data_IF_138072502625
#
_entry.id   IF_138072502625
#
_cell.length_a   1.000
_cell.length_b   1.000
_cell.length_c   1.000
_cell.angle_alpha   90.00
_cell.angle_beta   90.00
_cell.angle_gamma   90.00
#
_symmetry.space_group_name_H-M   'P 1'
#
loop_
_entity.id
_entity.type
_entity.pdbx_description
1 polymer ?
#
# COMPACT_ATOMS: atom_id res chain seq x y z
N UNK A 1 18.83 -14.77 -18.00
CA UNK A 1 17.54 -14.94 -18.87
C UNK A 1 16.24 -14.43 -18.35
N UNK A 2 15.51 -13.66 -19.55
CA UNK A 2 14.39 -12.93 -18.97
C UNK A 2 12.88 -13.93 -18.74
N UNK A 3 11.93 -13.27 -18.16
CA UNK A 3 11.06 -14.25 -17.67
C UNK A 3 9.94 -14.55 -19.41
N UNK A 4 9.55 -15.48 -19.18
CA UNK A 4 8.39 -15.59 -20.21
C UNK A 4 7.19 -14.98 -20.27
N UNK A 5 6.63 -14.23 -21.40
CA UNK A 5 5.15 -13.54 -20.95
C UNK A 5 4.47 -14.24 -21.61
N UNK A 6 3.25 -14.60 -20.51
CA UNK A 6 2.36 -15.57 -20.95
C UNK A 6 1.32 -14.68 -21.32
N UNK A 7 0.87 -13.47 -20.81
CA UNK A 7 -0.17 -12.37 -21.23
C UNK A 7 0.31 -10.69 -21.12
N UNK A 8 -0.20 -10.16 -21.48
CA UNK A 8 0.15 -8.34 -21.86
C UNK A 8 -1.19 -7.91 -21.78
N UNK A 9 -1.78 -6.74 -20.87
CA UNK A 9 -2.56 -5.84 -22.04
C UNK A 9 -2.51 -4.33 -21.31
N UNK A 10 -3.06 -3.42 -21.66
CA UNK A 10 -2.46 -2.21 -21.72
C UNK A 10 -3.13 -1.61 -19.99
N UNK A 11 -2.55 -0.47 -19.77
CA UNK A 11 -3.04 -0.04 -18.19
C UNK A 11 -2.63 1.26 -18.41
N UNK A 12 -3.67 2.20 -18.33
CA UNK A 12 -4.29 3.94 -18.24
C UNK A 12 -4.36 4.17 -16.67
N UNK A 13 -3.22 5.25 -16.64
CA UNK A 13 -3.32 6.14 -15.53
C UNK A 13 -3.05 7.63 -15.19
N UNK A 14 -2.82 8.36 -14.68
CA UNK A 14 -3.47 9.76 -14.30
C UNK A 14 -2.40 9.92 -15.55
N UNK A 15 -3.30 11.50 -15.95
CA UNK A 15 -2.86 12.18 -16.89
C UNK A 15 -2.67 11.17 -18.52
N UNK A 16 -3.29 10.44 -18.60
CA UNK A 16 -3.49 9.59 -19.54
C UNK A 16 -2.39 8.80 -19.87
N UNK A 17 -0.94 8.55 -18.88
CA UNK A 17 0.04 7.76 -19.05
C UNK A 17 -0.24 6.61 -19.11
N UNK A 18 0.15 5.63 -20.02
CA UNK A 18 -0.11 4.12 -20.52
C UNK A 18 1.14 3.51 -19.94
N UNK A 19 0.65 2.28 -19.34
CA UNK A 19 1.33 1.24 -18.66
C UNK A 19 1.05 -0.35 -18.94
N UNK A 20 1.20 -1.51 -18.56
CA UNK A 20 0.57 -2.74 -18.82
C UNK A 20 0.69 -3.34 -17.39
N UNK A 21 -0.64 -4.16 -17.68
CA UNK A 21 -0.78 -5.57 -16.56
C UNK A 21 0.21 -6.75 -17.62
N UNK A 22 0.95 -7.51 -16.64
CA UNK A 22 2.19 -8.57 -17.75
C UNK A 22 1.58 -9.61 -16.33
N UNK A 23 0.95 -10.89 -16.67
CA UNK A 23 1.61 -11.94 -16.47
C UNK A 23 2.45 -12.71 -17.31
N UNK A 24 3.33 -13.15 -16.28
CA UNK A 24 4.83 -14.39 -16.52
C UNK A 24 4.24 -15.93 -16.27
N UNK A 25 5.03 -16.33 -17.16
CA UNK A 25 4.90 -18.23 -17.33
C UNK A 25 4.54 -18.63 -15.80
N UNK A 26 5.99 -17.69 -15.09
CA UNK A 26 6.13 -18.17 -13.69
C UNK A 26 5.13 -18.00 -12.86
N UNK A 27 3.67 -17.25 -13.55
CA UNK A 27 2.67 -16.68 -12.45
C UNK A 27 2.52 -15.57 -11.66
N UNK A 28 4.19 -14.70 -11.67
CA UNK A 28 3.81 -13.46 -11.42
C UNK A 28 3.40 -12.48 -12.12
N UNK A 29 3.06 -11.65 -11.67
CA UNK A 29 2.21 -10.16 -12.24
C UNK A 29 2.81 -9.43 -11.97
N UNK A 30 3.08 -8.29 -12.92
CA UNK A 30 3.91 -6.80 -13.03
C UNK A 30 2.47 -6.31 -13.47
N UNK A 31 2.05 -5.00 -12.41
CA UNK A 31 1.10 -4.10 -12.64
C UNK A 31 1.49 -2.64 -12.57
N UNK A 32 1.84 -1.92 -13.60
CA UNK A 32 2.19 -0.40 -13.54
C UNK A 32 0.88 0.06 -13.68
N UNK A 33 1.08 1.52 -13.23
CA UNK A 33 -0.08 2.09 -12.92
C UNK A 33 -0.63 2.43 -12.03
N UNK A 34 -0.40 1.95 -10.62
CA UNK A 34 -1.11 1.69 -9.24
C UNK A 34 -0.84 3.18 -8.53
N UNK A 35 -1.36 3.62 -8.32
CA UNK A 35 -1.53 4.80 -6.85
C UNK A 35 -0.87 4.12 -5.56
N UNK A 36 -0.42 3.98 -4.56
CA UNK A 36 0.17 3.44 -3.51
C UNK A 36 -0.34 4.17 -2.71
N UNK A 37 -0.59 3.47 -1.64
CA UNK A 37 -1.24 3.14 -0.37
C UNK A 37 -0.22 2.38 0.74
N UNK A 38 -0.31 3.25 1.72
CA UNK A 38 0.35 2.54 2.60
C UNK A 38 1.73 1.67 2.20
N UNK A 39 2.61 2.42 1.80
CA UNK A 39 3.47 2.03 1.44
C UNK A 39 4.97 1.59 2.57
N UNK A 40 4.84 0.64 3.24
CA UNK A 40 5.73 0.00 4.00
C UNK A 40 7.10 -0.63 3.92
N UNK A 41 7.97 0.08 2.86
CA UNK A 41 8.80 -0.60 2.04
C UNK A 41 10.28 -0.21 2.99
N UNK A 42 10.41 0.67 3.01
CA UNK A 42 11.85 0.99 4.46
C UNK A 42 11.50 0.22 5.49
N UNK A 43 11.04 0.04 6.29
CA UNK A 43 11.20 -0.68 7.27
C UNK A 43 9.61 -1.84 7.39
N UNK A 44 9.34 -2.81 7.97
CA UNK A 44 8.40 -4.03 7.65
C UNK A 44 7.35 -3.35 9.11
N UNK A 45 5.98 -3.51 8.87
CA UNK A 45 5.26 -3.47 9.43
C UNK A 45 4.19 -4.62 9.48
N UNK A 46 3.81 -4.81 11.11
CA UNK A 46 2.91 -5.70 11.44
C UNK A 46 1.20 -5.31 11.43
N UNK A 47 1.16 -3.99 12.00
CA UNK A 47 -0.08 -3.86 11.93
C UNK A 47 -0.63 -4.58 13.64
N UNK A 48 -1.95 -3.96 13.48
CA UNK A 48 -2.45 -3.56 15.22
C UNK A 48 -2.95 -5.24 15.57
N UNK A 49 -2.10 -6.09 14.96
CA UNK A 49 -2.08 -7.94 15.71
C UNK A 49 -0.93 -8.58 15.66
N UNK A 50 -0.94 -9.72 16.43
CA UNK A 50 0.08 -10.41 16.84
C UNK A 50 0.71 -11.15 15.42
N UNK A 51 0.60 -10.14 14.40
CA UNK A 51 1.47 -10.96 12.62
C UNK A 51 3.15 -10.61 13.04
N UNK A 52 3.82 -11.69 12.18
CA UNK A 52 5.01 -11.47 12.21
C UNK A 52 4.89 -9.75 11.12
N UNK A 53 5.92 -9.09 11.54
CA UNK A 53 6.22 -7.59 10.92
C UNK A 53 6.60 -7.89 8.97
N UNK A 54 6.05 -7.49 8.23
CA UNK A 54 6.25 -7.47 6.67
C UNK A 54 6.16 -6.37 6.08
N UNK A 55 6.86 -5.95 5.26
CA UNK A 55 7.40 -5.03 3.80
C UNK A 55 5.48 -5.62 3.19
N UNK A 56 5.30 -3.71 3.19
CA UNK A 56 4.30 -4.25 1.68
C UNK A 56 3.55 -2.87 1.61
N UNK A 57 2.52 -3.01 0.31
CA UNK A 57 2.28 -1.72 -0.38
C UNK A 57 0.63 -2.72 -0.78
N UNK A 58 -0.29 -1.37 -0.66
CA UNK A 58 -1.49 -1.13 -1.10
C UNK A 58 -1.38 -0.54 -2.52
N UNK A 59 -1.84 -1.34 -3.49
CA UNK A 59 -1.61 -0.85 -5.21
C UNK A 59 -3.67 -0.69 -5.49
N UNK A 60 -3.64 0.84 -6.28
CA UNK A 60 -4.69 0.93 -6.51
C UNK A 60 -4.56 1.68 -7.76
N UNK A 61 -5.37 0.22 -8.45
CA UNK A 61 -5.43 0.41 -9.52
C UNK A 61 -6.86 0.93 -10.23
N UNK A 62 -6.95 2.02 -11.09
CA UNK A 62 -8.17 2.87 -11.21
C UNK A 62 -8.91 2.05 -12.44
N UNK A 63 -10.43 1.57 -11.86
CA UNK A 63 -11.51 0.48 -12.57
C UNK A 63 -11.14 1.15 -14.15
N UNK A 64 -11.34 2.30 -14.34
CA UNK A 64 -11.61 3.42 -15.66
C UNK A 64 -10.50 2.94 -16.49
N UNK A 65 -10.94 1.94 -17.94
CA UNK A 65 -10.18 1.85 -18.70
C UNK A 65 -8.87 0.76 -18.36
N UNK A 66 -9.37 0.04 -17.35
CA UNK A 66 -8.19 -1.30 -16.62
C UNK A 66 -8.81 -2.00 -16.67
N UNK A 67 -9.88 -2.68 -16.86
CA UNK A 67 -10.81 -4.04 -16.95
C UNK A 67 -10.00 -4.81 -17.61
N UNK A 68 -9.48 -5.08 -18.33
CA UNK A 68 -8.62 -5.62 -18.60
C UNK A 68 -7.42 -6.72 -18.04
N UNK A 69 -6.59 -5.34 -17.43
CA UNK A 69 -5.70 -5.59 -16.45
C UNK A 69 -6.77 -6.64 -15.11
N UNK A 70 -7.43 -6.09 -14.56
CA UNK A 70 -8.27 -6.89 -13.72
C UNK A 70 -8.56 -7.91 -13.89
N UNK A 71 -9.46 -8.82 -15.64
CA UNK A 71 -9.94 -9.89 -15.96
C UNK A 71 -8.33 -10.88 -15.38
N UNK A 72 -7.42 -10.00 -16.32
CA UNK A 72 -6.34 -10.86 -16.45
C UNK A 72 -5.67 -11.21 -14.91
N UNK A 73 -5.79 -10.47 -13.90
CA UNK A 73 -5.25 -10.83 -12.47
C UNK A 73 -6.47 -12.03 -12.11
N UNK A 74 -7.70 -11.87 -12.40
CA UNK A 74 -9.04 -13.00 -11.97
C UNK A 74 -8.55 -13.92 -12.30
N UNK A 75 -7.88 -14.47 -13.82
CA UNK A 75 -7.58 -15.90 -14.71
C UNK A 75 -6.57 -16.53 -13.25
N UNK A 76 -5.22 -15.71 -12.86
CA UNK A 76 -4.21 -16.25 -12.36
C UNK A 76 -4.99 -16.45 -10.84
N UNK A 77 -5.76 -15.93 -10.39
CA UNK A 77 -6.51 -16.52 -9.22
C UNK A 77 -7.40 -17.47 -9.59
N UNK A 78 -8.57 -17.22 -10.32
CA UNK A 78 -9.11 -18.34 -10.86
C UNK A 78 -7.96 -20.27 -11.31
N UNK A 79 -7.16 -19.91 -12.02
CA UNK A 79 -5.80 -21.05 -11.76
C UNK A 79 -5.54 -21.44 -10.61
N UNK A 80 -5.44 -20.99 -9.95
CA UNK A 80 -4.88 -21.00 -8.49
C UNK A 80 -6.05 -22.03 -7.72
N UNK A 81 -6.84 -21.12 -7.36
CA UNK A 81 -8.14 -22.03 -7.01
C UNK A 81 -8.42 -23.15 -7.75
N UNK A 82 -8.47 -23.05 -9.01
CA UNK A 82 -8.66 -24.65 -9.43
C UNK A 82 -7.74 -25.40 -9.16
N UNK A 83 -6.39 -25.16 -9.33
CA UNK A 83 -5.23 -25.91 -8.90
C UNK A 83 -5.10 -26.49 -7.10
N UNK A 84 -5.69 -25.40 -6.68
CA UNK A 84 -6.06 -26.31 -4.74
C UNK A 84 -7.43 -26.69 -4.95
N UNK A 85 -8.02 -27.12 -5.74
CA UNK A 85 -9.56 -27.75 -5.73
C UNK A 85 -10.77 -26.91 -4.74
N UNK A 86 -10.58 -25.49 -5.13
CA UNK A 86 -11.25 -24.85 -4.31
C UNK A 86 -12.08 -23.79 -5.28
N UNK A 87 -13.34 -24.08 -5.23
CA UNK A 87 -14.66 -23.66 -5.97
C UNK A 87 -14.51 -22.40 -5.87
N UNK A 88 -14.79 -21.27 -4.85
CA UNK A 88 -14.61 -19.81 -4.23
C UNK A 88 -13.56 -19.20 -3.20
N UNK A 89 -13.75 -18.10 -3.02
CA UNK A 89 -13.30 -17.10 -1.77
C UNK A 89 -14.29 -16.38 -2.48
N UNK A 90 -14.49 -15.84 -1.16
CA UNK A 90 -14.87 -14.42 -0.71
C UNK A 90 -13.98 -13.32 -1.01
N UNK A 91 -14.44 -12.30 -1.28
CA UNK A 91 -13.42 -10.94 -1.81
C UNK A 91 -12.45 -10.69 -0.55
N UNK A 92 -12.85 -10.75 0.64
CA UNK A 92 -12.01 -10.55 1.96
C UNK A 92 -10.81 -11.42 1.89
N UNK A 93 -10.86 -12.77 1.40
CA UNK A 93 -9.83 -13.85 1.30
C UNK A 93 -9.17 -13.38 0.02
N UNK A 94 -9.32 -12.50 -1.05
CA UNK A 94 -8.49 -12.30 -1.72
C UNK A 94 -7.42 -11.24 -1.70
N UNK A 95 -6.28 -11.39 -2.45
CA UNK A 95 -5.26 -10.17 -2.07
C UNK A 95 -5.57 -8.94 -3.16
N UNK A 96 -6.79 -8.92 -3.78
CA UNK A 96 -7.40 -8.36 -4.91
C UNK A 96 -8.81 -7.73 -4.46
N UNK A 97 -9.43 -6.73 -4.25
CA UNK A 97 -10.72 -6.35 -3.77
C UNK A 97 -11.42 -5.17 -4.72
N UNK A 98 -12.72 -4.80 -4.39
CA UNK A 98 -13.63 -3.59 -4.76
C UNK A 98 -12.73 -2.17 -4.22
N UNK A 99 -12.46 -1.65 -4.30
CA UNK A 99 -12.16 -0.03 -3.57
C UNK A 99 -13.17 0.75 -3.06
N UNK A 100 -14.45 0.46 -3.91
CA UNK A 100 -15.67 1.17 -3.75
C UNK A 100 -16.37 0.36 -2.00
N UNK A 101 -16.24 -0.71 -1.69
CA UNK A 101 -16.36 -1.04 -0.79
C UNK A 101 -15.81 -1.19 0.50
N UNK A 102 -14.73 -0.14 0.40
CA UNK A 102 -13.60 -0.13 1.74
C UNK A 102 -14.53 1.13 2.75
N UNK A 103 -14.82 2.11 1.87
CA UNK A 103 -15.27 3.19 2.80
C UNK A 103 -14.78 4.58 2.96
N UNK A 104 -13.54 4.32 2.07
CA UNK A 104 -12.32 5.08 2.31
C UNK A 104 -12.44 5.59 0.78
N UNK A 105 -12.54 7.24 0.55
CA UNK A 105 -12.77 8.34 -0.49
C UNK A 105 -11.05 7.74 -1.51
N UNK A 106 -9.85 7.69 -1.00
CA UNK A 106 -8.90 7.49 -2.00
C UNK A 106 -8.81 6.19 -2.70
N UNK A 107 -10.12 5.07 -2.36
CA UNK A 107 -10.33 3.81 -3.06
C UNK A 107 -11.20 3.74 -3.81
N UNK A 108 -11.79 4.63 -3.66
CA UNK A 108 -13.28 5.02 -4.85
C UNK A 108 -12.76 5.04 -6.05
N UNK A 109 -13.44 4.28 -7.09
CA UNK A 109 -13.05 4.20 -8.22
C UNK A 109 -11.48 3.33 -8.82
N UNK A 110 -11.04 2.63 -7.73
CA UNK A 110 -9.85 1.25 -7.64
C UNK A 110 -10.02 0.48 -7.48
N UNK A 111 -9.45 -1.04 -8.05
CA UNK A 111 -9.09 -1.80 -7.38
C UNK A 111 -8.44 -1.76 -6.39
N UNK A 112 -8.16 -2.77 -5.54
CA UNK A 112 -7.40 -2.46 -4.49
C UNK A 112 -6.34 -3.58 -4.72
N UNK A 113 -4.92 -3.48 -4.34
CA UNK A 113 -4.10 -4.79 -4.38
C UNK A 113 -3.34 -4.80 -3.69
N UNK A 114 -3.70 -5.63 -2.63
CA UNK A 114 -2.39 -5.47 -1.35
C UNK A 114 -1.93 -6.51 -1.77
N UNK A 115 -0.33 -6.60 -1.59
CA UNK A 115 1.25 -7.16 -1.55
C UNK A 115 1.81 -7.47 -0.32
N UNK A 116 2.92 -8.19 0.46
CA UNK A 116 3.49 -7.98 1.46
C UNK A 116 4.59 -9.48 1.69
N UNK A 117 5.43 -9.08 1.80
CA UNK A 117 6.70 -10.02 1.85
C UNK A 117 7.50 -9.63 3.26
N UNK A 118 8.27 -10.60 4.15
CA UNK A 118 8.71 -10.85 4.74
C UNK A 118 10.45 -10.41 4.60
N UNK A 119 11.14 -10.85 3.52
CA UNK A 119 12.11 -10.15 2.61
C UNK A 119 11.87 -8.64 2.22
N UNK A 120 12.79 -7.87 2.63
CA UNK A 120 12.42 -6.48 1.62
C UNK A 120 12.81 -6.65 0.24
N UNK A 121 11.68 -6.19 -0.84
CA UNK A 121 11.76 -6.02 -1.68
C UNK A 121 12.65 -5.01 -2.35
N UNK A 122 13.13 -5.79 -3.38
CA UNK A 122 13.82 -4.32 -4.59
C UNK A 122 13.29 -3.57 -4.66
N UNK A 123 13.69 -2.08 -4.77
CA UNK A 123 13.00 -0.74 -4.92
C UNK A 123 13.89 -0.08 -5.99
N UNK A 124 12.91 0.12 -7.05
CA UNK A 124 13.32 1.24 -8.38
C UNK A 124 12.96 2.53 -8.50
N UNK A 125 13.87 3.15 -9.03
CA UNK A 125 13.23 4.77 -9.42
C UNK A 125 12.37 5.01 -10.61
N UNK A 126 12.68 6.29 -11.09
CA UNK A 126 11.49 6.26 -12.44
C UNK A 126 12.79 5.74 -13.20
N UNK A 127 13.56 5.68 -13.20
CA UNK A 127 15.16 5.39 -14.32
C UNK A 127 15.25 3.79 -14.39
N UNK A 128 14.63 3.28 -13.35
CA UNK A 128 14.66 1.64 -13.18
C UNK A 128 15.87 1.15 -12.41
N UNK A 129 16.65 2.15 -11.50
CA UNK A 129 17.96 1.80 -11.21
C UNK A 129 17.90 1.65 -9.73
N UNK A 130 18.55 1.22 -8.84
CA UNK A 130 18.56 0.75 -7.27
C UNK A 130 17.93 1.99 -6.68
N UNK A 131 17.01 2.12 -5.98
CA UNK A 131 17.17 3.07 -4.89
C UNK A 131 17.95 2.66 -3.62
N UNK A 132 18.36 3.83 -3.05
CA UNK A 132 19.06 3.74 -1.73
C UNK A 132 18.43 3.84 -0.66
N UNK A 133 18.64 3.16 0.40
CA UNK A 133 17.59 3.12 1.55
C UNK A 133 17.57 4.43 1.97
N UNK A 134 17.92 5.53 2.03
CA UNK A 134 17.55 7.05 2.57
C UNK A 134 17.25 7.52 1.85
N UNK A 135 16.97 7.43 0.23
CA UNK A 135 15.61 7.91 -0.60
C UNK A 135 14.49 7.01 -0.34
N UNK A 136 14.13 6.23 0.24
CA UNK A 136 13.23 5.27 -0.21
C UNK A 136 11.72 6.18 0.37
N UNK A 137 12.43 6.57 1.37
CA UNK A 137 10.57 7.57 2.01
C UNK A 137 10.33 8.38 1.11
N UNK A 138 11.09 9.10 0.68
CA UNK A 138 11.16 10.43 -0.21
C UNK A 138 10.43 10.03 -1.84
N UNK A 139 10.94 8.81 -2.00
CA UNK A 139 10.37 8.30 -3.50
C UNK A 139 9.47 7.35 -3.75
N UNK A 140 8.74 6.80 -2.41
CA UNK A 140 7.57 5.91 -1.74
C UNK A 140 6.12 6.64 -1.33
N UNK A 141 6.32 7.74 -1.69
CA UNK A 141 5.34 8.74 -0.69
C UNK A 141 3.77 7.94 -1.18
N UNK A 142 3.01 7.48 0.10
CA UNK A 142 1.60 7.21 -0.13
C UNK A 142 0.69 8.16 -0.76
N UNK A 143 0.40 7.96 -2.21
CA UNK A 143 -0.65 8.92 -3.02
C UNK A 143 0.44 9.03 -4.49
N UNK A 144 1.83 8.66 -4.77
CA UNK A 144 2.50 8.20 -5.29
C UNK A 144 2.24 7.46 -6.60
N UNK A 145 2.59 7.14 -7.90
CA UNK A 145 2.15 6.31 -8.48
C UNK A 145 3.49 5.48 -9.21
N UNK A 146 2.99 4.26 -9.27
CA UNK A 146 4.31 3.16 -10.06
C UNK A 146 3.64 1.76 -10.37
N UNK A 147 4.80 1.17 -10.17
CA UNK A 147 4.55 -0.27 -10.55
C UNK A 147 4.78 -1.37 -9.33
N UNK A 148 4.01 -2.67 -9.61
CA UNK A 148 4.12 -3.65 -8.10
C UNK A 148 4.18 -4.64 -8.96
N UNK A 149 5.20 -5.68 -8.74
CA UNK A 149 5.49 -7.36 -9.18
C UNK A 149 5.24 -7.74 -8.11
N UNK A 150 4.32 -8.43 -7.71
CA UNK A 150 3.28 -9.40 -7.36
C UNK A 150 3.37 -10.86 -7.67
N UNK A 151 3.69 -11.91 -6.95
CA UNK A 151 3.78 -13.25 -6.76
C UNK A 151 2.47 -13.88 -6.09
N UNK A 152 1.01 -14.11 -6.79
CA UNK A 152 0.36 -14.25 -5.90
C UNK A 152 0.35 -16.44 -5.75
N UNK A 153 -0.01 -16.13 -4.69
CA UNK A 153 -0.10 -17.87 -3.86
C UNK A 153 -1.54 -18.13 -2.96
N UNK A 154 -1.52 -19.50 -2.80
CA UNK A 154 -2.88 -19.94 -2.21
C UNK A 154 -1.77 -20.26 -0.64
N UNK A 155 -2.87 -19.75 -0.21
CA UNK A 155 -2.50 -20.13 1.65
C UNK A 155 -3.69 -21.04 1.88
N UNK A 156 -3.40 -22.36 2.86
CA UNK A 156 -4.49 -22.70 3.55
C UNK A 156 -3.77 -23.31 5.32
N UNK A 157 -4.26 -22.50 5.95
CA UNK A 157 -3.67 -22.78 7.23
C UNK A 157 -4.88 -22.80 8.44
N UNK A 158 -4.30 -22.98 9.97
CA UNK A 158 -5.33 -22.03 10.44
C UNK A 158 -6.05 -21.13 10.87
N UNK A 159 -5.39 -20.10 9.55
CA UNK A 159 -5.92 -18.88 9.46
C UNK A 159 -7.25 -18.82 8.25
N UNK A 160 -7.05 -20.15 7.30
CA UNK A 160 -8.11 -20.33 6.37
C UNK A 160 -7.52 -20.49 5.37
N UNK A 161 -8.56 -20.19 4.73
CA UNK A 161 -8.14 -20.43 3.29
C UNK A 161 -8.04 -18.77 2.66
N UNK A 162 -7.01 -18.60 1.86
CA UNK A 162 -6.99 -17.39 1.14
C UNK A 162 -5.46 -17.51 -0.50
N UNK A 163 -6.07 -16.40 -1.10
CA UNK A 163 -5.09 -16.47 -1.96
C UNK A 163 -4.72 -14.92 -1.85
N UNK A 164 -2.98 -14.97 -1.48
CA UNK A 164 -2.23 -13.71 -1.23
C UNK A 164 -1.14 -13.16 -2.65
N UNK A 165 -1.06 -12.12 -2.08
CA UNK A 165 0.54 -11.75 -3.35
C UNK A 165 1.46 -11.74 -2.17
N UNK A 166 2.76 -12.07 -2.62
CA UNK A 166 3.68 -12.00 -2.35
C UNK A 166 4.61 -10.52 -3.19
N UNK A 167 4.78 -9.43 -2.72
CA UNK A 167 5.96 -8.22 -3.08
C UNK A 167 6.95 -8.70 -3.20
N UNK A 168 7.02 -8.54 -4.72
CA UNK A 168 8.42 -9.32 -4.91
C UNK A 168 9.52 -7.78 -5.85
N UNK A 169 8.97 -6.73 -6.20
CA UNK A 169 9.81 -5.62 -6.29
C UNK A 169 8.70 -4.16 -6.82
N UNK A 170 8.98 -3.37 -6.44
CA UNK A 170 8.29 -1.90 -6.25
C UNK A 170 9.00 -1.06 -7.38
N UNK A 171 8.50 -0.28 -7.90
CA UNK A 171 9.17 0.88 -8.93
C UNK A 171 8.06 1.88 -9.08
N UNK A 172 9.01 3.04 -8.32
CA UNK A 172 8.11 4.65 -8.03
C UNK A 172 8.00 5.05 -10.37
N UNK A 173 6.82 5.98 -10.62
CA UNK A 173 7.00 5.98 -11.64
C UNK A 173 6.70 7.76 -12.15
N UNK A 174 6.23 8.23 -10.76
CA UNK A 174 5.66 9.45 -11.24
C UNK A 174 4.96 9.96 -9.30
N UNK A 175 5.29 11.12 -9.15
CA UNK A 175 4.93 11.75 -8.20
C UNK A 175 3.25 12.23 -8.40
N UNK A 176 2.66 12.26 -7.38
CA UNK A 176 1.35 12.96 -7.10
C UNK A 176 1.08 13.55 -5.58
N UNK A 177 -0.20 14.61 -5.30
CA UNK A 177 -0.38 14.55 -4.20
C UNK A 177 -0.72 13.17 -3.51
N UNK A 178 0.02 13.59 -1.94
CA UNK A 178 0.35 12.86 -1.06
C UNK A 178 -1.18 12.30 -0.59
N UNK A 179 -1.49 11.33 -0.19
CA UNK A 179 -2.56 10.40 1.13
C UNK A 179 -2.42 11.24 2.36
N UNK A 180 -3.40 11.65 3.15
CA UNK A 180 -3.02 11.83 4.26
C UNK A 180 -2.93 13.84 4.79
N UNK A 181 -4.26 14.51 4.32
CA UNK A 181 -3.88 15.57 5.24
C UNK A 181 -4.04 15.34 6.45
N UNK A 182 -3.22 16.16 6.93
CA UNK A 182 -2.74 16.63 8.22
C UNK A 182 -1.97 15.49 9.12
N UNK A 183 -0.41 15.97 8.89
CA UNK A 183 0.25 15.85 9.38
C UNK A 183 0.26 17.57 9.58
N UNK A 184 -0.07 18.25 11.00
CA UNK A 184 -0.08 19.21 11.66
C UNK A 184 2.01 19.92 11.23
N UNK A 185 1.71 20.99 10.61
CA UNK A 185 3.44 21.29 9.91
C UNK A 185 4.22 21.49 11.18
N UNK A 186 5.33 21.23 11.39
CA UNK A 186 6.03 21.70 12.66
C UNK A 186 6.02 23.40 12.85
N UNK A 187 5.32 24.01 11.85
CA UNK A 187 5.39 25.58 11.72
C UNK A 187 3.73 25.25 12.91
N UNK A 188 2.59 24.50 12.46
CA UNK A 188 1.24 24.43 13.01
C UNK A 188 1.53 23.46 14.69
N UNK A 189 2.78 22.99 14.40
CA UNK A 189 2.64 22.25 15.73
C UNK A 189 3.27 23.47 16.63
N UNK A 190 4.70 23.99 16.35
CA UNK A 190 5.15 25.66 17.24
C UNK A 190 3.88 26.23 17.59
N UNK A 191 3.12 26.41 16.66
CA UNK A 191 2.02 27.41 17.28
C UNK A 191 0.59 26.82 18.02
N UNK A 192 0.58 25.97 18.09
CA UNK A 192 -0.33 25.00 18.82
C UNK A 192 0.42 24.95 20.35
N UNK A 193 1.41 24.71 20.54
CA UNK A 193 2.93 24.56 21.65
C UNK A 193 2.96 25.97 22.16
N UNK A 194 3.54 27.12 21.46
CA UNK A 194 3.57 28.80 21.50
C UNK A 194 2.09 28.67 22.52
N UNK A 195 1.01 27.96 21.56
CA UNK A 195 -0.79 28.86 22.50
C UNK A 195 -1.00 28.50 23.89
N UNK A 196 -0.02 27.58 24.33
CA UNK A 196 0.01 27.00 25.67
C UNK A 196 0.66 28.03 26.63
N UNK A 197 1.42 28.42 26.60
CA UNK A 197 2.00 29.62 27.26
C UNK A 197 1.89 30.65 27.92
N UNK A 198 0.91 31.47 27.18
CA UNK A 198 0.31 32.76 27.66
C UNK A 198 -0.81 32.83 28.73
N UNK A 199 -1.54 32.18 28.60
CA UNK A 199 -2.75 32.29 29.47
C UNK A 199 -3.12 30.88 31.08
N UNK A 200 -2.02 30.83 31.46
CA UNK A 200 -2.31 29.50 32.95
C UNK A 200 -2.01 30.69 34.25
N UNK A 201 -2.30 31.89 34.71
CA UNK A 201 -2.15 31.78 36.17
C UNK A 201 -3.31 31.46 37.08
N UNK A 202 -2.11 29.89 36.95
CA UNK A 202 -2.46 29.15 38.86
C UNK A 202 -1.98 30.20 39.90
N UNK A 203 -3.27 31.02 39.93
CA UNK A 203 -3.22 31.61 41.60
C UNK A 203 -3.22 30.62 42.48
N UNK A 204 -1.80 29.81 42.75
CA UNK A 204 -2.11 29.29 44.42
C UNK A 204 -1.86 30.12 45.45
N UNK A 205 -3.64 30.47 45.66
CA UNK A 205 -3.90 31.36 46.39
C UNK A 205 -3.26 30.13 48.01
N UNK A 206 -2.08 29.70 48.38
CA UNK A 206 -1.21 29.52 49.57
C UNK A 206 -2.46 30.32 50.95
N UNK A 207 -3.31 29.81 51.41
CA UNK A 207 -4.42 29.93 52.10
C UNK A 207 -3.09 30.05 53.89
N UNK A 208 -3.02 30.97 54.27
CA UNK A 208 -1.89 31.07 55.42
C UNK A 208 -2.23 30.97 56.48
N UNK A 209 -2.39 29.51 56.97
CA UNK A 209 -3.07 29.12 57.90
C UNK A 209 -1.72 28.77 59.36
N UNK A 210 -0.98 29.68 60.00
CA UNK A 210 -0.59 29.92 61.03
C UNK A 210 -1.19 29.46 62.31
N UNK A 211 -0.55 27.56 62.98
CA UNK A 211 -0.68 27.53 63.95
C UNK A 211 0.78 27.46 64.62
N UNK A 212 0.77 28.73 65.26
CA UNK A 212 0.96 28.76 66.52
C UNK A 212 1.72 27.39 67.57
N UNK A 213 2.53 27.53 68.18
CA UNK A 213 3.23 26.01 68.99
C UNK A 213 2.00 25.61 70.62
#
# INVERSE_FOLDING_TARGET
MARAIEKKVPVKFKGGRKGACVLYDDGLIRIDGVRFSYPHLKKPYAGDGDGEAKFGVVGLLPKKGNEAAKKLIDTRIAKLLKENKVKALASDKKFVRDGDESGKEEYEGHWTISARETRKPPLRNSSGETVEPDDVEDLFQPGYWGSILIRPWYQNNSYGKRVNAGLSSVQVICEDETFGEGRISDEELDDIYESWDDDGDFDDDDDDDEIDI
#
